data_IF_287453362376
#
_entry.id   IF_287453362376
#
_cell.length_a   1.000
_cell.length_b   1.000
_cell.length_c   1.000
_cell.angle_alpha   90.00
_cell.angle_beta   90.00
_cell.angle_gamma   90.00
#
_symmetry.space_group_name_H-M   'P 1'
#
loop_
_entity.id
_entity.type
_entity.pdbx_description
1 polymer ?
#
# COMPACT_ATOMS: atom_id res chain seq x y z
N UNK A 1 -0.32 -48.74 24.05
CA UNK A 1 0.63 -47.45 24.55
C UNK A 1 0.68 -46.54 23.21
N UNK A 2 0.70 -45.28 23.13
CA UNK A 2 -0.10 -44.05 24.38
C UNK A 2 -0.33 -43.05 22.77
N UNK A 3 -0.94 -42.44 23.93
CA UNK A 3 -1.51 -40.99 23.14
C UNK A 3 -0.65 -39.83 22.65
N UNK A 4 -1.39 -39.25 22.13
CA UNK A 4 -0.89 -38.11 21.93
C UNK A 4 -1.57 -37.06 20.78
N UNK A 5 -2.43 -36.28 20.13
CA UNK A 5 -2.71 -34.99 21.50
C UNK A 5 -2.53 -33.83 20.65
N UNK A 6 -3.34 -32.79 20.52
CA UNK A 6 -3.57 -31.45 20.96
C UNK A 6 -3.57 -31.16 19.11
N UNK A 7 -4.16 -29.65 19.22
CA UNK A 7 -3.56 -28.44 18.91
C UNK A 7 -3.92 -28.05 17.54
N UNK A 8 -5.23 -27.94 17.83
CA UNK A 8 -6.24 -26.30 16.96
C UNK A 8 -5.79 -25.47 17.15
N UNK A 9 -5.01 -25.11 16.17
CA UNK A 9 -4.32 -23.76 16.03
C UNK A 9 -5.14 -22.52 14.93
N UNK A 10 -6.56 -21.95 15.22
CA UNK A 10 -7.08 -20.99 14.76
C UNK A 10 -5.86 -20.04 14.04
N UNK A 11 -5.15 -20.21 12.51
CA UNK A 11 -4.76 -19.36 12.07
C UNK A 11 -5.42 -18.25 11.12
N UNK A 12 -6.47 -17.68 11.90
CA UNK A 12 -7.39 -16.78 11.43
C UNK A 12 -6.99 -14.92 11.93
N UNK A 13 -5.76 -14.51 10.95
CA UNK A 13 -5.40 -13.32 11.05
C UNK A 13 -4.47 -13.58 9.60
N UNK A 14 -3.80 -14.11 9.00
CA UNK A 14 -3.34 -13.50 7.87
C UNK A 14 -3.70 -12.84 6.22
N UNK A 15 -4.92 -13.10 6.40
CA UNK A 15 -5.44 -12.16 5.44
C UNK A 15 -5.30 -10.79 4.69
N UNK A 16 -5.37 -10.17 6.53
CA UNK A 16 -5.91 -8.63 6.24
C UNK A 16 -4.08 -7.99 6.02
N UNK A 17 -3.00 -8.54 6.69
CA UNK A 17 -1.60 -8.15 6.65
C UNK A 17 -1.07 -7.92 5.58
N UNK A 18 -1.56 -9.43 4.61
CA UNK A 18 -0.84 -9.37 3.54
C UNK A 18 -1.44 -8.80 2.34
N UNK A 19 -3.27 -8.40 2.77
CA UNK A 19 -3.84 -7.67 1.78
C UNK A 19 -2.69 -5.88 1.57
N UNK A 20 -2.71 -5.42 3.27
CA UNK A 20 -1.95 -4.26 3.49
C UNK A 20 -0.94 -4.02 2.72
N UNK A 21 0.34 -5.07 3.10
CA UNK A 21 1.38 -5.28 2.26
C UNK A 21 1.45 -5.18 0.77
N UNK A 22 0.79 -5.62 0.13
CA UNK A 22 0.23 -5.82 -1.22
C UNK A 22 -0.16 -4.09 -1.95
N UNK A 23 -0.78 -3.91 -1.00
CA UNK A 23 -1.31 -2.24 -0.89
C UNK A 23 -0.36 -1.43 -0.73
N UNK A 24 0.28 -1.22 -0.33
CA UNK A 24 1.81 -0.73 -0.11
C UNK A 24 3.00 -1.00 -1.14
N UNK A 25 2.89 -1.70 -1.18
CA UNK A 25 4.04 -2.03 -2.63
C UNK A 25 3.46 -1.37 -3.91
N UNK A 26 1.73 -1.33 -4.03
CA UNK A 26 1.60 -0.98 -5.62
C UNK A 26 1.54 0.43 -5.43
N UNK A 27 1.27 0.84 -3.97
CA UNK A 27 1.30 2.16 -4.14
C UNK A 27 3.02 3.03 -4.21
N UNK A 28 3.87 2.04 -3.77
CA UNK A 28 5.19 2.29 -3.93
C UNK A 28 5.79 2.77 -5.30
N UNK A 29 4.95 1.50 -6.00
CA UNK A 29 5.85 1.71 -8.10
C UNK A 29 4.78 2.62 -8.26
N UNK A 30 3.64 3.06 -7.85
CA UNK A 30 2.66 3.90 -8.58
C UNK A 30 3.49 5.31 -8.49
N UNK A 31 3.74 5.50 -7.35
CA UNK A 31 4.75 7.13 -7.08
C UNK A 31 5.67 7.24 -8.01
N UNK A 32 6.61 5.78 -7.88
CA UNK A 32 7.64 5.93 -8.46
C UNK A 32 7.37 6.26 -9.78
N UNK A 33 6.40 5.84 -10.05
CA UNK A 33 6.01 6.02 -12.01
C UNK A 33 5.16 7.09 -12.39
N UNK A 34 4.38 7.72 -11.36
CA UNK A 34 4.19 9.00 -11.83
C UNK A 34 4.71 10.38 -12.51
N UNK A 35 4.29 10.56 -13.36
CA UNK A 35 4.48 11.53 -14.28
C UNK A 35 4.16 12.70 -14.18
N UNK A 36 4.24 14.17 -14.97
CA UNK A 36 3.28 15.32 -15.07
C UNK A 36 2.66 15.19 -16.61
N UNK A 37 2.64 13.93 -16.61
CA UNK A 37 1.73 13.56 -17.80
C UNK A 37 0.32 13.35 -17.25
N UNK A 38 -1.01 14.10 -18.52
CA UNK A 38 -2.22 13.58 -18.08
C UNK A 38 -2.77 12.14 -17.80
N UNK A 39 -1.86 11.32 -18.75
CA UNK A 39 -2.09 9.95 -18.73
C UNK A 39 -1.90 9.02 -17.42
N UNK A 40 -1.03 9.69 -17.08
CA UNK A 40 -0.05 9.75 -15.18
C UNK A 40 -1.24 9.80 -14.48
N UNK A 41 -1.64 11.32 -14.34
CA UNK A 41 -2.57 11.37 -13.38
C UNK A 41 -3.60 10.89 -13.41
N UNK A 42 -3.82 10.55 -14.40
CA UNK A 42 -5.14 10.04 -15.14
C UNK A 42 -5.13 8.46 -14.23
N UNK A 43 -4.57 8.20 -14.35
CA UNK A 43 -4.14 6.54 -14.44
C UNK A 43 -4.03 6.43 -12.65
N UNK A 44 -3.19 7.50 -12.11
CA UNK A 44 -3.60 7.14 -10.53
C UNK A 44 -4.38 7.53 -9.73
N UNK A 45 -5.64 8.62 -10.45
CA UNK A 45 -6.64 8.97 -9.76
C UNK A 45 -7.76 7.94 -9.32
N UNK A 46 -8.02 7.62 -11.00
CA UNK A 46 -8.79 5.90 -11.18
C UNK A 46 -8.34 4.95 -10.03
N UNK A 47 -7.12 4.28 -10.06
CA UNK A 47 -7.03 3.63 -8.78
C UNK A 47 -7.01 4.16 -8.00
N UNK A 48 -6.86 5.51 -7.37
CA UNK A 48 -7.28 5.59 -5.99
C UNK A 48 -8.79 5.53 -5.82
N UNK A 49 -9.33 5.70 -7.22
CA UNK A 49 -11.25 5.87 -7.13
C UNK A 49 -11.51 4.33 -6.60
N UNK A 50 -11.10 3.33 -7.59
CA UNK A 50 -11.14 1.75 -7.31
C UNK A 50 -10.71 1.15 -5.66
N UNK A 51 -9.94 2.17 -5.52
CA UNK A 51 -8.82 0.80 -4.40
C UNK A 51 -9.56 1.89 -2.91
N UNK A 52 -10.63 3.12 -3.39
CA UNK A 52 -11.33 3.75 -1.99
C UNK A 52 -11.52 3.42 -0.44
N UNK A 53 -11.33 1.92 -0.54
CA UNK A 53 -11.78 1.09 0.87
C UNK A 53 -10.90 1.58 1.84
N UNK A 54 -9.72 1.68 0.98
CA UNK A 54 -7.79 1.78 1.37
C UNK A 54 -7.97 3.29 1.72
N UNK A 55 -8.82 4.16 1.55
CA UNK A 55 -8.61 6.02 1.55
C UNK A 55 -7.48 6.37 2.36
N UNK A 56 -7.56 5.87 3.57
CA UNK A 56 -6.75 6.55 4.62
C UNK A 56 -5.33 5.85 4.08
N UNK A 57 -4.81 4.40 3.87
CA UNK A 57 -3.55 4.34 4.10
C UNK A 57 -3.14 5.10 2.36
N UNK A 58 -3.87 5.01 1.18
CA UNK A 58 -3.25 5.55 0.17
C UNK A 58 -2.68 7.78 0.82
N UNK A 59 -3.59 7.99 1.45
CA UNK A 59 -3.69 9.21 1.71
C UNK A 59 -1.95 9.55 2.61
N UNK A 60 -1.97 8.09 3.66
CA UNK A 60 -0.77 8.71 4.28
C UNK A 60 0.39 8.29 3.92
N UNK A 61 0.55 7.51 2.67
CA UNK A 61 1.82 6.70 1.72
C UNK A 61 1.82 8.04 0.96
N UNK A 62 0.78 8.65 0.72
CA UNK A 62 1.14 9.91 -0.69
C UNK A 62 1.71 10.90 0.40
N UNK A 63 1.40 11.13 1.63
CA UNK A 63 1.80 12.20 2.52
C UNK A 63 3.17 12.06 2.67
N UNK A 64 3.60 10.57 3.00
CA UNK A 64 4.80 10.21 3.01
C UNK A 64 5.87 10.21 2.41
N UNK A 65 5.77 10.36 0.99
CA UNK A 65 6.32 10.18 -0.41
C UNK A 65 6.63 11.99 -1.06
N UNK A 66 5.46 12.56 -0.41
CA UNK A 66 5.40 13.95 -0.96
C UNK A 66 6.86 14.65 0.09
N UNK A 67 6.29 14.28 1.35
CA UNK A 67 8.12 14.91 2.23
C UNK A 67 8.66 14.62 1.38
N UNK A 68 9.46 13.10 0.89
CA UNK A 68 10.31 13.19 0.41
C UNK A 68 10.64 13.80 -1.01
N UNK A 69 10.06 14.06 -1.57
CA UNK A 69 10.24 14.54 -2.62
C UNK A 69 9.92 15.99 -2.82
N UNK A 70 9.58 16.68 -2.04
CA UNK A 70 9.78 18.23 -0.95
C UNK A 70 11.38 18.46 -0.58
N UNK A 71 11.66 17.19 0.31
CA UNK A 71 12.97 17.22 0.48
C UNK A 71 14.30 16.87 -0.22
N UNK A 72 14.13 15.91 -1.27
CA UNK A 72 14.85 15.72 -2.59
C UNK A 72 14.82 16.88 -3.26
N UNK A 73 14.04 18.11 -3.43
CA UNK A 73 13.69 19.24 -4.12
C UNK A 73 14.50 20.31 -3.40
N UNK A 74 14.17 20.41 -2.35
CA UNK A 74 15.20 21.43 -1.73
C UNK A 74 16.92 20.74 -1.69
N UNK A 75 17.06 19.99 -1.88
CA UNK A 75 18.46 19.40 -1.74
C UNK A 75 18.97 19.58 -3.00
N UNK A 76 18.64 19.79 -4.14
CA UNK A 76 19.22 19.62 -5.53
C UNK A 76 19.20 21.36 -5.45
#
# INVERSE_FOLDING_TARGET
MAAGGGGGSSKASSSSASSAGALESSLDRKFQSVTNTMESIQGLSSWCIENKKHHSTIVYHWMKWLRRWIHLSLSL
#
